data_IF_421155307640
#
_entry.id   IF_421155307640
#
_cell.length_a   1.000
_cell.length_b   1.000
_cell.length_c   1.000
_cell.angle_alpha   90.00
_cell.angle_beta   90.00
_cell.angle_gamma   90.00
#
_symmetry.space_group_name_H-M   'P 1'
#
loop_
_entity.id
_entity.type
_entity.pdbx_description
1 polymer ?
#
# COMPACT_ATOMS: atom_id res chain seq x y z
N UNK A 1 26.85 -4.73 2.81
CA UNK A 1 25.71 -4.70 2.85
C UNK A 1 25.74 -3.09 3.34
N UNK A 2 25.45 -2.12 2.06
CA UNK A 2 25.71 -0.89 2.49
C UNK A 2 24.25 -0.82 3.47
N UNK A 3 23.86 0.01 4.28
CA UNK A 3 23.28 0.27 5.03
C UNK A 3 22.04 1.39 3.84
N UNK A 4 20.55 1.10 3.98
CA UNK A 4 19.78 1.63 3.45
C UNK A 4 20.13 2.63 4.39
N UNK A 5 19.48 3.99 3.75
CA UNK A 5 19.16 5.36 4.61
C UNK A 5 18.41 5.73 3.94
N UNK A 6 17.29 6.45 4.75
CA UNK A 6 16.09 6.95 4.85
C UNK A 6 15.93 7.84 3.74
N UNK A 7 17.09 8.81 3.95
CA UNK A 7 16.82 9.89 2.73
C UNK A 7 17.44 9.69 1.41
N UNK A 8 17.58 8.46 0.86
CA UNK A 8 17.89 7.64 -0.53
C UNK A 8 16.57 7.43 -0.98
N UNK A 9 15.49 7.42 -0.37
CA UNK A 9 14.01 7.14 -1.03
C UNK A 9 13.66 8.32 -1.47
N UNK A 10 12.96 8.24 -2.86
CA UNK A 10 11.55 9.37 -3.13
C UNK A 10 10.52 9.40 -2.31
N UNK A 11 10.75 10.61 -1.42
CA UNK A 11 9.57 10.66 -0.78
C UNK A 11 8.54 11.73 -0.42
N UNK A 12 7.42 12.22 -1.53
CA UNK A 12 6.40 13.23 -0.72
C UNK A 12 6.19 13.28 -0.33
N UNK A 13 5.37 14.15 1.35
CA UNK A 13 4.25 13.86 2.04
C UNK A 13 2.93 13.98 1.60
N UNK A 14 2.02 13.31 1.69
CA UNK A 14 0.76 12.62 1.36
C UNK A 14 0.30 11.98 -0.16
N UNK A 15 1.66 11.39 -0.47
CA UNK A 15 1.77 10.85 -1.67
C UNK A 15 2.25 9.42 -1.29
N UNK A 16 1.91 8.49 -0.13
CA UNK A 16 2.09 7.28 0.20
C UNK A 16 2.21 6.84 -1.23
N UNK A 17 0.90 6.36 -1.66
CA UNK A 17 1.34 5.58 -3.10
C UNK A 17 2.22 5.53 -4.18
N UNK A 18 2.76 6.95 -4.59
CA UNK A 18 3.92 6.79 -5.26
C UNK A 18 5.63 6.68 -4.71
N UNK A 19 5.33 7.39 -3.63
CA UNK A 19 6.37 6.83 -2.37
C UNK A 19 6.55 5.30 -2.31
N UNK A 20 5.81 4.63 -2.21
CA UNK A 20 5.90 3.05 -2.41
C UNK A 20 5.69 2.57 -3.77
N UNK A 21 5.68 3.15 -4.84
CA UNK A 21 5.87 3.06 -6.22
C UNK A 21 6.94 3.11 -6.61
N UNK A 22 7.76 4.26 -5.98
CA UNK A 22 9.37 4.74 -6.23
C UNK A 22 10.12 3.88 -5.31
N UNK A 23 9.59 3.45 -4.20
CA UNK A 23 10.24 2.91 -3.44
C UNK A 23 10.31 1.12 -3.87
N UNK A 24 9.70 0.34 -4.14
CA UNK A 24 9.98 -1.12 -4.96
C UNK A 24 10.55 -1.00 -6.02
N UNK A 25 10.80 0.69 -7.04
CA UNK A 25 11.47 0.15 -8.15
C UNK A 25 12.95 0.45 -7.61
N UNK A 26 13.30 1.04 -6.38
CA UNK A 26 14.62 1.28 -6.03
C UNK A 26 15.07 -0.25 -5.10
N UNK A 27 14.59 -0.58 -4.70
CA UNK A 27 14.85 -1.98 -3.93
C UNK A 27 14.69 -2.96 -5.01
N UNK A 28 14.73 -3.13 -5.98
CA UNK A 28 14.68 -3.99 -7.21
C UNK A 28 16.43 -3.53 -8.06
N UNK A 29 16.07 -2.26 -7.94
CA UNK A 29 17.73 -2.24 -8.78
C UNK A 29 18.71 -1.97 -7.74
N UNK A 30 18.51 -1.96 -6.61
CA UNK A 30 19.56 -1.80 -5.86
C UNK A 30 19.67 -3.30 -5.16
N UNK A 31 19.41 -4.40 -5.37
CA UNK A 31 19.22 -5.61 -5.31
C UNK A 31 19.27 -6.01 -3.67
N UNK A 32 18.01 -5.32 -3.34
CA UNK A 32 17.69 -5.44 -2.34
C UNK A 32 16.42 -6.17 -2.04
N UNK A 33 15.71 -6.51 -3.11
CA UNK A 33 14.83 -6.84 -3.38
C UNK A 33 14.92 -8.21 -4.73
N UNK A 34 13.50 -8.86 -5.23
CA UNK A 34 14.23 -10.12 -6.56
C UNK A 34 14.01 -8.84 -7.74
N UNK A 35 14.73 -9.27 -8.80
CA UNK A 35 14.88 -8.34 -9.97
C UNK A 35 13.55 -7.85 -10.55
N UNK A 36 12.43 -8.59 -10.68
CA UNK A 36 11.35 -8.39 -11.16
C UNK A 36 10.61 -7.97 -9.88
N UNK A 37 10.81 -8.28 -8.53
CA UNK A 37 9.98 -7.49 -7.48
C UNK A 37 9.12 -9.20 -7.12
N UNK A 38 9.14 -9.86 -7.86
CA UNK A 38 8.41 -10.76 -6.99
C UNK A 38 8.57 -10.79 -5.62
N UNK A 39 9.11 -11.01 -4.48
CA UNK A 39 9.12 -10.22 -3.26
C UNK A 39 8.43 -9.66 -2.32
N UNK A 40 8.09 -8.32 -3.48
CA UNK A 40 7.62 -7.01 -3.26
C UNK A 40 6.02 -7.32 -3.57
N UNK A 41 4.83 -6.42 -2.24
CA UNK A 41 4.06 -6.41 -1.98
C UNK A 41 3.44 -4.85 -1.74
N UNK A 42 2.50 -4.61 -2.25
CA UNK A 42 1.96 -2.85 -2.19
C UNK A 42 0.63 -3.38 -0.89
N UNK A 43 0.74 -2.76 0.53
CA UNK A 43 -0.58 -3.00 0.61
C UNK A 43 -1.19 -1.77 1.09
N UNK A 44 -2.49 -1.42 0.42
CA UNK A 44 -3.42 -0.27 0.68
C UNK A 44 -4.25 -0.38 1.51
N UNK A 45 -4.31 -0.12 2.91
CA UNK A 45 -4.65 0.61 4.21
C UNK A 45 -5.86 1.62 4.24
N UNK A 46 -7.48 0.74 4.34
CA UNK A 46 -8.74 1.76 4.15
C UNK A 46 -9.35 1.21 4.94
N UNK A 47 -11.11 2.09 4.63
CA UNK A 47 -11.67 1.62 5.41
C UNK A 47 -13.12 2.16 4.77
N UNK A 48 -14.30 1.41 4.60
CA UNK A 48 -15.49 2.36 4.48
C UNK A 48 -16.05 3.52 4.31
N UNK A 49 -15.25 4.03 6.03
CA UNK A 49 -15.58 4.99 6.30
C UNK A 49 -13.83 6.55 5.60
N UNK A 50 -13.55 5.85 5.01
CA UNK A 50 -11.72 6.29 4.83
C UNK A 50 -11.33 7.16 5.98
N UNK A 51 -10.90 6.20 7.69
CA UNK A 51 -11.07 6.75 8.53
C UNK A 51 -9.93 5.45 9.11
N UNK A 52 -9.02 5.40 8.87
CA UNK A 52 -8.18 4.61 9.19
C UNK A 52 -6.89 5.03 10.53
N UNK A 53 -6.99 4.67 11.68
CA UNK A 53 -5.82 5.20 12.25
C UNK A 53 -4.70 4.55 12.75
N UNK A 54 -3.64 5.45 12.55
CA UNK A 54 -2.17 4.67 12.44
C UNK A 54 -1.64 5.03 13.42
N UNK A 55 -1.03 4.56 14.39
CA UNK A 55 0.15 5.30 15.19
C UNK A 55 1.52 5.36 14.48
N UNK A 56 2.40 5.84 15.83
CA UNK A 56 4.20 6.19 15.45
C UNK A 56 4.24 6.55 13.81
N UNK A 57 3.24 7.81 13.30
CA UNK A 57 3.34 8.67 12.14
C UNK A 57 3.79 9.55 12.55
N UNK A 58 4.79 10.01 11.11
CA UNK A 58 5.81 11.72 11.49
C UNK A 58 5.09 12.44 11.24
N UNK A 59 3.80 12.37 11.13
CA UNK A 59 3.28 13.92 10.49
C UNK A 59 2.09 13.94 11.95
N UNK A 60 2.31 13.26 13.16
CA UNK A 60 1.32 13.17 14.49
C UNK A 60 2.45 14.65 15.36
N UNK A 61 1.75 15.21 15.76
CA UNK A 61 2.36 16.05 16.90
C UNK A 61 1.55 16.09 18.67
N UNK A 62 0.94 14.69 18.68
CA UNK A 62 0.24 14.18 19.83
C UNK A 62 1.48 12.88 20.30
N UNK A 63 1.26 13.20 21.59
CA UNK A 63 1.81 12.29 22.13
C UNK A 63 1.96 10.79 21.94
N UNK A 64 0.52 10.41 21.56
CA UNK A 64 0.39 8.94 21.10
C UNK A 64 0.43 8.80 19.99
N UNK A 65 1.00 9.58 19.02
CA UNK A 65 1.80 9.85 17.78
C UNK A 65 0.26 8.95 16.43
N UNK A 66 -0.61 9.50 17.18
CA UNK A 66 -2.22 8.89 16.23
C UNK A 66 -2.10 9.71 15.08
N UNK A 67 -2.01 9.35 13.67
CA UNK A 67 -2.80 10.13 12.30
C UNK A 67 -4.16 9.23 12.24
N UNK A 68 -5.53 9.78 11.41
CA UNK A 68 -6.23 9.37 11.06
C UNK A 68 -6.26 9.78 9.41
N UNK A 69 -6.00 8.60 8.98
CA UNK A 69 -5.60 8.56 7.26
C UNK A 69 -7.14 8.27 6.88
N UNK A 70 -6.94 8.97 5.52
CA UNK A 70 -8.42 8.49 4.66
C UNK A 70 -7.95 7.08 4.05
N UNK A 71 -6.96 7.02 3.77
CA UNK A 71 -6.27 5.82 3.51
C UNK A 71 -4.56 5.65 3.68
N UNK A 72 -4.00 4.61 3.61
CA UNK A 72 -2.23 4.34 3.39
C UNK A 72 -1.95 3.27 2.78
N UNK A 73 -0.40 3.73 1.91
CA UNK A 73 0.18 2.40 1.47
C UNK A 73 1.72 2.43 1.86
N UNK A 74 1.53 0.98 1.88
CA UNK A 74 2.99 0.59 2.46
C UNK A 74 3.49 -0.93 1.57
N UNK A 75 4.65 -0.99 1.90
CA UNK A 75 5.61 -1.94 1.16
C UNK A 75 5.85 -2.99 2.39
N UNK A 76 5.54 -4.35 1.56
CA UNK A 76 6.02 -5.49 2.21
C UNK A 76 6.86 -6.26 1.66
N UNK A 77 7.88 -6.61 1.99
CA UNK A 77 8.75 -7.57 1.00
C UNK A 77 8.97 -9.02 2.05
N UNK A 78 8.73 -10.20 1.35
CA UNK A 78 8.79 -11.31 1.51
C UNK A 78 10.39 -11.86 1.92
N UNK A 79 10.91 -12.06 3.31
CA UNK A 79 12.02 -12.88 3.12
C UNK A 79 11.58 -13.54 3.65
N UNK A 80 12.25 -15.16 2.82
CA UNK A 80 11.90 -16.54 3.20
C UNK A 80 12.62 -17.20 4.58
N UNK A 81 12.97 -16.04 5.61
CA UNK A 81 13.66 -16.02 6.58
C UNK A 81 13.23 -15.44 8.04
N UNK A 82 11.89 -14.88 8.15
CA UNK A 82 11.44 -13.98 9.09
C UNK A 82 10.16 -14.83 9.56
N UNK A 83 9.73 -15.33 10.82
CA UNK A 83 8.56 -15.47 11.04
C UNK A 83 8.10 -14.18 11.80
N UNK A 84 6.58 -13.62 11.55
CA UNK A 84 6.13 -12.63 12.19
C UNK A 84 5.92 -12.80 13.61
N UNK A 85 6.47 -11.73 14.24
CA UNK A 85 6.22 -11.53 16.04
C UNK A 85 4.91 -10.32 15.97
N UNK A 86 3.74 -10.97 15.73
CA UNK A 86 2.76 -9.82 15.64
C UNK A 86 1.94 -9.05 17.14
N UNK A 87 1.97 -8.08 17.63
CA UNK A 87 1.46 -7.41 18.52
C UNK A 87 -0.09 -7.42 18.37
N UNK A 88 -1.34 -8.04 18.81
CA UNK A 88 -2.57 -7.04 18.43
C UNK A 88 -3.51 -6.62 19.19
N UNK A 89 -3.61 -5.58 18.66
CA UNK A 89 -4.40 -3.96 19.55
C UNK A 89 -5.81 -4.20 18.91
N UNK A 90 -6.99 -4.43 19.86
CA UNK A 90 -8.00 -4.32 19.55
C UNK A 90 -8.70 -2.95 18.73
N UNK A 91 -9.12 -2.71 17.98
CA UNK A 91 -10.09 -1.32 17.16
C UNK A 91 -11.51 -1.43 16.96
N UNK A 92 -11.99 -0.54 17.74
CA UNK A 92 -13.69 -0.51 17.55
C UNK A 92 -13.63 -0.81 16.15
N UNK A 93 -15.23 -1.42 16.16
CA UNK A 93 -15.18 -2.27 15.02
C UNK A 93 -15.66 -1.38 13.70
N UNK A 94 -16.08 -0.23 13.97
CA UNK A 94 -16.40 0.97 12.69
C UNK A 94 -14.66 1.57 12.50
N UNK A 95 -13.52 1.24 12.69
CA UNK A 95 -12.27 1.62 12.91
C UNK A 95 -11.31 0.13 12.13
N UNK A 96 -11.77 -0.68 12.13
CA UNK A 96 -11.50 -2.03 11.55
C UNK A 96 -10.45 -1.43 10.51
N UNK A 97 -9.30 -1.61 9.95
CA UNK A 97 -9.04 -1.85 9.34
C UNK A 97 -9.47 -2.78 7.85
N UNK A 98 -9.24 -2.61 6.67
CA UNK A 98 -9.06 -3.51 5.56
C UNK A 98 -7.94 -3.04 4.47
N UNK A 99 -7.55 -4.08 3.86
CA UNK A 99 -6.17 -4.30 3.36
C UNK A 99 -6.23 -5.12 1.90
N UNK A 100 -6.34 -3.94 1.10
CA UNK A 100 -5.60 -4.32 -0.39
C UNK A 100 -4.29 -4.68 -0.87
N UNK A 101 -4.17 -5.98 -0.99
CA UNK A 101 -2.71 -6.41 -1.39
C UNK A 101 -2.65 -7.18 -2.82
N UNK A 102 -1.59 -5.76 -3.33
CA UNK A 102 -1.05 -6.41 -4.88
C UNK A 102 0.32 -6.57 -5.05
N UNK A 103 0.49 -7.43 -5.68
CA UNK A 103 1.79 -7.90 -6.44
C UNK A 103 2.26 -7.02 -6.91
N UNK A 104 3.99 -6.65 -5.73
CA UNK A 104 4.49 -5.75 -6.96
C UNK A 104 4.89 -5.30 -8.63
N UNK A 105 4.97 -6.72 -9.12
CA UNK A 105 5.09 -6.91 -10.53
C UNK A 105 3.59 -6.06 -11.50
N UNK A 106 2.56 -6.41 -10.72
CA UNK A 106 1.34 -6.23 -11.08
C UNK A 106 1.20 -4.63 -11.06
N UNK A 107 1.48 -4.00 -9.68
CA UNK A 107 1.31 -2.55 -9.46
C UNK A 107 2.08 -1.71 -10.07
N UNK A 108 4.11 -1.83 -10.44
CA UNK A 108 4.25 -1.30 -11.31
C UNK A 108 4.39 -1.01 -12.65
N UNK A 109 2.94 -2.35 -13.08
CA UNK A 109 2.52 -2.46 -14.85
C UNK A 109 0.94 -1.46 -14.71
N UNK A 110 -0.01 -1.34 -13.62
CA UNK A 110 -0.86 -1.15 -13.93
C UNK A 110 -1.48 0.20 -12.83
N UNK A 111 -0.54 0.55 -11.77
CA UNK A 111 -1.18 2.07 -11.43
C UNK A 111 -0.99 2.98 -11.85
N UNK A 112 -1.81 3.55 -11.37
CA UNK A 112 -1.82 5.33 -12.33
C UNK A 112 -2.41 6.34 -11.53
N UNK A 113 -1.98 7.28 -11.29
CA UNK A 113 -2.02 8.58 -10.31
C UNK A 113 -1.69 9.79 -11.13
N UNK A 114 -2.72 10.43 -11.67
CA UNK A 114 -3.07 11.46 -12.36
C UNK A 114 -2.80 12.93 -11.16
N UNK A 115 -2.73 12.55 -9.76
CA UNK A 115 -2.59 13.15 -8.95
C UNK A 115 -3.79 14.15 -8.74
N UNK A 116 -5.42 13.88 -9.42
CA UNK A 116 -6.49 14.72 -9.15
C UNK A 116 -7.00 14.39 -7.77
N UNK A 117 -7.09 13.79 -7.11
CA UNK A 117 -7.03 13.36 -6.11
C UNK A 117 -6.92 14.29 -4.45
N UNK A 118 -5.19 15.44 -4.70
CA UNK A 118 -4.82 16.29 -4.05
C UNK A 118 -5.10 17.25 -4.46
N UNK A 119 -6.29 18.18 -5.34
CA UNK A 119 -6.77 19.28 -5.40
C UNK A 119 -7.89 19.50 -5.25
N UNK A 120 -8.01 20.56 -4.65
CA UNK A 120 -9.51 20.84 -4.59
C UNK A 120 -10.41 21.44 -5.51
N UNK A 121 -11.72 21.76 -5.01
CA UNK A 121 -12.88 21.69 -5.85
C UNK A 121 -12.32 22.95 -7.33
N UNK A 122 -11.47 24.16 -6.84
CA UNK A 122 -10.88 25.05 -7.12
C UNK A 122 -9.52 24.81 -8.19
N UNK A 123 -9.26 23.99 -8.09
CA UNK A 123 -8.24 23.05 -9.00
C UNK A 123 -6.75 23.09 -8.06
N UNK A 124 -6.79 23.82 -6.76
CA UNK A 124 -5.53 24.30 -6.31
C UNK A 124 -4.81 23.08 -5.53
N UNK A 125 -3.55 22.58 -5.18
CA UNK A 125 -3.24 21.85 -4.97
C UNK A 125 -3.68 22.12 -3.18
N UNK A 126 -4.00 21.01 -2.32
CA UNK A 126 -3.90 20.98 -0.93
C UNK A 126 -2.87 19.85 -0.38
N UNK A 127 -2.04 19.79 -1.16
CA UNK A 127 -0.57 19.38 -1.00
C UNK A 127 0.40 19.28 -2.09
N UNK A 128 1.59 20.33 -2.33
CA UNK A 128 2.48 19.95 -3.38
C UNK A 128 2.77 18.91 -3.58
N UNK A 129 2.60 18.69 -5.16
CA UNK A 129 2.63 17.33 -5.82
C UNK A 129 4.71 17.26 -5.74
N UNK A 130 5.28 15.93 -6.39
CA UNK A 130 6.19 15.46 -6.46
C UNK A 130 6.59 15.97 -7.56
N UNK A 131 7.68 16.52 -8.11
CA UNK A 131 8.12 17.11 -8.94
C UNK A 131 8.53 16.08 -10.19
N UNK A 132 8.78 15.33 -10.30
CA UNK A 132 8.70 14.18 -11.88
C UNK A 132 6.96 14.35 -12.12
N UNK A 133 6.97 13.78 -12.77
CA UNK A 133 5.68 13.53 -14.00
C UNK A 133 4.83 12.39 -13.51
N UNK A 134 3.69 12.79 -13.50
CA UNK A 134 2.55 11.78 -12.74
C UNK A 134 2.41 10.40 -13.65
N UNK A 135 2.49 9.13 -12.66
CA UNK A 135 2.53 7.82 -13.01
C UNK A 135 1.44 7.06 -13.89
N UNK A 136 1.78 7.00 -15.47
CA UNK A 136 1.04 6.67 -16.18
C UNK A 136 1.59 4.51 -16.24
N UNK A 137 0.05 4.19 -16.24
CA UNK A 137 0.12 2.70 -16.49
C UNK A 137 0.73 2.29 -17.70
N UNK A 138 1.46 0.90 -17.99
CA UNK A 138 1.70 0.11 -19.17
C UNK A 138 0.79 0.77 -20.24
N UNK A 139 -0.88 0.18 -20.26
CA UNK A 139 -1.52 0.57 -21.04
C UNK A 139 -2.27 1.86 -21.58
N UNK A 140 -1.82 2.84 -20.62
CA UNK A 140 -2.10 4.58 -20.76
C UNK A 140 -3.10 4.89 -20.02
N UNK A 141 -3.56 3.71 -19.13
CA UNK A 141 -4.93 4.47 -18.27
C UNK A 141 -2.99 5.25 -16.68
N UNK A 142 -4.27 6.79 -16.62
CA UNK A 142 -4.08 7.78 -16.30
C UNK A 142 -4.42 8.20 -14.65
N UNK A 143 -5.35 7.37 -14.74
CA UNK A 143 -5.88 7.30 -13.27
C UNK A 143 -6.63 6.02 -12.83
N UNK A 144 -6.04 5.22 -12.02
CA UNK A 144 -7.27 4.44 -11.22
C UNK A 144 -6.68 4.18 -9.81
N UNK A 145 -6.14 5.00 -8.85
CA UNK A 145 -5.77 5.47 -7.84
C UNK A 145 -7.11 4.77 -6.57
N UNK A 146 -7.88 5.17 -6.71
CA UNK A 146 -9.75 5.01 -6.18
C UNK A 146 -9.88 4.04 -6.41
N UNK A 147 -9.65 2.77 -7.30
CA UNK A 147 -9.65 1.12 -7.28
C UNK A 147 -8.81 0.52 -6.04
N UNK A 148 -7.91 1.77 -5.61
CA UNK A 148 -6.52 0.63 -4.96
C UNK A 148 -6.97 0.96 -3.64
N UNK A 149 -7.26 2.29 -3.20
CA UNK A 149 -7.60 2.81 -1.95
C UNK A 149 -9.09 2.76 -1.50
N UNK A 150 -10.09 2.60 -2.07
CA UNK A 150 -11.27 2.24 -2.18
C UNK A 150 -11.74 0.78 -1.51
N UNK A 151 -11.58 0.12 -0.56
CA UNK A 151 -11.58 -1.26 0.00
C UNK A 151 -13.25 -1.54 0.63
N UNK A 152 -14.34 -1.83 0.02
CA UNK A 152 -15.44 -2.10 0.75
C UNK A 152 -15.60 -3.52 1.48
N UNK A 153 -16.05 -3.92 2.92
CA UNK A 153 -16.18 -5.08 3.22
C UNK A 153 -16.57 -6.33 2.73
N UNK A 154 -17.39 -5.48 1.71
CA UNK A 154 -18.03 -6.59 0.42
C UNK A 154 -17.38 -7.21 -0.50
N UNK A 155 -16.04 -6.44 -0.37
CA UNK A 155 -14.49 -7.20 -1.48
C UNK A 155 -13.75 -7.91 -0.56
N UNK A 156 -13.68 -7.96 0.95
CA UNK A 156 -12.71 -8.98 1.27
C UNK A 156 -13.25 -10.34 1.56
N UNK A 157 -12.46 -11.17 1.30
CA UNK A 157 -12.26 -12.25 1.04
C UNK A 157 -12.77 -13.27 2.49
N UNK A 158 -13.96 -13.88 2.53
CA UNK A 158 -14.59 -14.42 3.59
C UNK A 158 -13.40 -15.88 4.02
N UNK A 159 -12.99 -16.68 3.16
CA UNK A 159 -11.94 -17.56 3.46
C UNK A 159 -10.88 -17.73 2.39
N UNK A 160 -9.94 -18.00 3.32
CA UNK A 160 -8.74 -18.03 2.64
C UNK A 160 -8.56 -19.06 1.62
N UNK A 161 -8.79 -20.04 0.53
CA UNK A 161 -8.55 -20.68 -0.06
C UNK A 161 -7.82 -20.86 -1.03
N UNK A 162 -7.07 -21.98 -1.65
CA UNK A 162 -5.39 -21.64 -2.52
C UNK A 162 -5.89 -20.66 -3.61
N UNK A 163 -6.86 -21.13 -4.35
CA UNK A 163 -7.43 -20.34 -5.50
C UNK A 163 -7.22 -18.85 -5.40
N UNK A 164 -7.63 -18.32 -3.83
CA UNK A 164 -8.30 -16.94 -3.80
C UNK A 164 -6.57 -16.20 -3.68
N UNK A 165 -5.63 -16.90 -2.90
CA UNK A 165 -4.31 -16.67 -2.86
C UNK A 165 -3.64 -16.65 -4.09
N UNK A 166 -3.62 -17.48 -4.86
CA UNK A 166 -3.55 -17.65 -6.36
C UNK A 166 -3.82 -16.27 -7.07
N UNK A 167 -4.81 -15.28 -6.73
CA UNK A 167 -5.41 -14.15 -7.03
C UNK A 167 -4.85 -12.78 -6.70
N UNK A 168 -4.13 -12.84 -5.71
CA UNK A 168 -3.05 -11.85 -5.46
C UNK A 168 -1.75 -11.87 -7.24
N UNK A 169 -1.54 -13.03 -6.85
CA UNK A 169 -0.23 -12.70 -8.48
C UNK A 169 -0.60 -12.51 -9.84
N UNK A 170 -1.91 -12.51 -10.07
CA UNK A 170 -2.57 -12.61 -11.16
C UNK A 170 -3.75 -11.57 -11.00
N UNK A 171 -4.28 -10.85 -10.46
CA UNK A 171 -5.22 -10.27 -10.47
C UNK A 171 -4.54 -8.42 -10.53
N UNK A 172 -5.51 -7.92 -11.28
CA UNK A 172 -4.81 -6.28 -10.87
C UNK A 172 -4.40 -5.03 -10.09
N UNK A 173 -5.83 -5.47 -9.03
CA UNK A 173 -6.11 -5.04 -8.28
C UNK A 173 -5.61 -6.24 -6.53
N UNK A 174 -5.04 -7.10 -7.04
CA UNK A 174 -4.85 -8.30 -6.02
C UNK A 174 -5.89 -9.02 -5.28
N UNK A 175 -5.78 -8.58 -3.94
CA UNK A 175 -6.89 -9.23 -2.93
C UNK A 175 -7.06 -8.46 -1.94
N UNK A 176 -8.12 -8.46 -1.41
CA UNK A 176 -8.88 -7.04 -0.28
C UNK A 176 -9.03 -8.20 0.69
N UNK A 177 -8.56 -7.96 2.22
CA UNK A 177 -8.96 -8.87 3.37
C UNK A 177 -9.05 -7.77 4.28
N UNK A 178 -9.70 -8.49 5.73
CA UNK A 178 -9.67 -8.05 6.81
C UNK A 178 -8.17 -8.71 7.75
N UNK A 179 -8.33 -7.09 8.75
CA UNK A 179 -7.37 -6.96 9.23
C UNK A 179 -6.87 -8.46 10.02
N UNK A 180 -8.09 -9.35 10.52
CA UNK A 180 -7.85 -10.51 11.11
C UNK A 180 -7.37 -11.56 10.25
N UNK A 181 -6.83 -11.54 8.71
CA UNK A 181 -5.99 -12.16 7.76
C UNK A 181 -5.02 -11.99 7.65
N UNK A 182 -4.35 -11.07 7.87
CA UNK A 182 -3.67 -10.39 7.39
C UNK A 182 -1.90 -11.09 7.56
N UNK A 183 -2.00 -11.83 8.68
CA UNK A 183 -0.62 -12.69 9.19
C UNK A 183 -0.66 -13.88 8.60
N UNK A 184 -2.10 -15.00 8.36
CA UNK A 184 -2.32 -15.71 7.95
C UNK A 184 -1.78 -15.41 6.55
N UNK A 185 -2.60 -14.35 5.34
CA UNK A 185 -2.08 -14.61 4.40
C UNK A 185 -1.00 -14.89 4.03
N UNK A 186 -0.11 -13.64 4.65
CA UNK A 186 1.63 -13.57 4.53
C UNK A 186 1.87 -14.92 4.56
N UNK A 187 2.09 -15.96 5.42
CA UNK A 187 1.99 -16.68 6.01
C UNK A 187 1.64 -18.17 4.96
N UNK A 188 1.12 -17.82 4.08
CA UNK A 188 0.62 -19.01 3.19
C UNK A 188 0.89 -18.77 1.86
N UNK A 189 1.77 -17.33 1.70
CA UNK A 189 2.34 -16.79 0.46
C UNK A 189 4.34 -17.18 0.53
N UNK A 190 4.39 -16.92 1.61
CA UNK A 190 5.83 -17.34 1.95
C UNK A 190 6.43 -18.34 1.71
#
# INVERSE_FOLDING_TARGET
MSTLEVSQFTHTPLYCEENVYFLLKKLCKDGVADADGSDLFVVFISNDMKQIPLWHQKASTRADGIILWDYHAICIQLHMSLKPSGHHFQLFSEYRRSFRIVHAPIFLRFFASDRRHMKDPDGNWTAQPPAYEPIVAEDGTVHNLNEYMEIHASDELKNMEADLINSVFTQQLGVAISENQLEEFFAQIS
#
